data_IF_870291613160
#
_entry.id   IF_870291613160
#
_cell.length_a   1.000
_cell.length_b   1.000
_cell.length_c   1.000
_cell.angle_alpha   90.00
_cell.angle_beta   90.00
_cell.angle_gamma   90.00
#
_symmetry.space_group_name_H-M   'P 1'
#
loop_
_entity.id
_entity.type
_entity.pdbx_description
1 polymer ?
#
# COMPACT_ATOMS: atom_id res chain seq x y z
N UNK A 1 -12.49 -18.14 15.17
CA UNK A 1 -10.86 -17.85 15.50
C UNK A 1 -10.58 -17.33 16.88
N UNK A 2 -9.41 -17.80 17.41
CA UNK A 2 -8.84 -17.77 18.83
C UNK A 2 -8.43 -16.36 18.73
N UNK A 3 -8.58 -15.18 19.15
CA UNK A 3 -8.21 -13.87 18.99
C UNK A 3 -6.76 -14.23 19.61
N UNK A 4 -6.15 -14.66 20.64
CA UNK A 4 -4.89 -15.29 21.20
C UNK A 4 -4.45 -15.69 19.81
N UNK A 5 -4.58 -16.78 19.61
CA UNK A 5 -3.81 -17.07 18.09
C UNK A 5 -3.46 -16.33 17.04
N UNK A 6 -4.63 -15.65 16.87
CA UNK A 6 -4.51 -14.40 15.50
C UNK A 6 -3.21 -13.26 15.80
N UNK A 7 -3.28 -13.19 17.34
CA UNK A 7 -2.53 -11.76 17.77
C UNK A 7 -0.95 -12.12 17.94
N UNK A 8 -0.98 -13.91 18.34
CA UNK A 8 0.59 -14.57 18.24
C UNK A 8 0.93 -14.56 17.28
N UNK A 9 0.27 -15.01 16.07
CA UNK A 9 0.91 -15.46 14.44
C UNK A 9 0.94 -13.62 14.21
N UNK A 10 0.48 -12.69 14.04
CA UNK A 10 0.76 -11.59 13.45
C UNK A 10 1.48 -11.29 14.38
N UNK A 11 1.81 -11.07 15.51
CA UNK A 11 3.14 -10.78 16.05
C UNK A 11 4.45 -11.48 15.15
N UNK A 12 4.59 -12.58 15.72
CA UNK A 12 5.65 -13.36 14.78
C UNK A 12 5.61 -12.94 13.48
N UNK A 13 4.72 -12.79 12.57
CA UNK A 13 4.65 -11.75 11.44
C UNK A 13 6.06 -10.81 11.23
N UNK A 14 5.21 -9.63 12.41
CA UNK A 14 5.71 -8.48 12.49
C UNK A 14 7.36 -8.63 13.10
N UNK A 15 7.57 -9.32 13.72
CA UNK A 15 8.62 -9.98 13.83
C UNK A 15 9.63 -10.07 12.64
N UNK A 16 9.11 -10.94 12.43
CA UNK A 16 10.08 -11.41 10.49
C UNK A 16 9.88 -10.32 9.94
N UNK A 17 9.10 -9.40 9.21
CA UNK A 17 8.88 -8.23 8.70
C UNK A 17 9.31 -7.16 8.97
N UNK A 18 9.98 -6.96 10.61
CA UNK A 18 10.74 -6.20 10.84
C UNK A 18 12.00 -6.28 10.62
N UNK A 19 12.68 -7.42 11.12
CA UNK A 19 13.65 -8.31 10.38
C UNK A 19 14.28 -8.02 8.95
N UNK A 20 13.04 -8.52 8.07
CA UNK A 20 13.20 -8.55 6.32
C UNK A 20 13.22 -6.98 6.20
N UNK A 21 12.62 -5.74 6.55
CA UNK A 21 12.90 -4.61 6.50
C UNK A 21 14.43 -3.52 7.07
N UNK A 22 14.95 -4.35 8.32
CA UNK A 22 16.13 -3.95 8.99
C UNK A 22 17.16 -4.46 8.01
N UNK A 23 17.30 -6.03 7.47
CA UNK A 23 18.46 -6.21 6.95
C UNK A 23 18.83 -5.61 6.07
N UNK A 24 19.99 -4.97 5.77
CA UNK A 24 20.41 -4.75 4.32
C UNK A 24 20.30 -5.86 3.31
N UNK A 25 20.24 -5.63 2.66
CA UNK A 25 20.26 -6.30 1.67
C UNK A 25 22.02 -6.06 0.71
N UNK A 26 22.87 -6.68 0.62
CA UNK A 26 24.01 -6.42 0.24
C UNK A 26 23.54 -5.77 -1.13
N UNK A 27 24.74 -4.86 -1.41
CA UNK A 27 25.07 -4.07 -2.78
C UNK A 27 23.74 -3.36 -3.08
N UNK A 28 22.49 -3.56 -2.01
CA UNK A 28 21.33 -2.62 -2.27
C UNK A 28 21.01 -1.91 -1.60
N UNK A 29 21.37 -1.72 -0.39
CA UNK A 29 21.34 -0.47 1.02
C UNK A 29 22.56 -0.76 1.81
N UNK A 30 22.75 0.46 2.46
CA UNK A 30 23.85 0.37 3.33
C UNK A 30 23.45 0.67 4.68
N UNK A 31 24.16 -0.25 5.46
CA UNK A 31 23.64 -0.52 7.33
C UNK A 31 23.24 0.85 7.89
N UNK A 32 23.98 2.04 7.52
CA UNK A 32 24.01 3.37 7.81
C UNK A 32 22.32 3.75 7.20
N UNK A 33 22.08 3.51 6.25
CA UNK A 33 20.62 3.83 5.76
C UNK A 33 19.60 3.60 5.97
N UNK A 34 19.47 1.78 6.93
CA UNK A 34 18.52 1.12 7.46
C UNK A 34 17.47 1.96 8.89
N UNK A 35 18.51 2.78 9.76
CA UNK A 35 17.85 2.94 10.93
C UNK A 35 17.95 2.18 12.00
N UNK A 36 17.46 2.40 13.16
CA UNK A 36 17.05 1.69 13.98
C UNK A 36 15.84 0.57 14.09
N UNK A 37 15.91 -0.78 14.34
CA UNK A 37 15.34 -1.72 14.25
C UNK A 37 13.79 -1.51 15.09
N UNK A 38 14.07 -0.44 16.34
CA UNK A 38 13.17 0.01 16.85
C UNK A 38 12.06 0.24 15.97
N UNK A 39 12.13 1.09 15.52
CA UNK A 39 11.50 2.12 14.61
C UNK A 39 11.01 1.37 13.24
N UNK A 40 11.58 0.47 12.81
CA UNK A 40 10.30 -0.76 12.09
C UNK A 40 9.49 -1.67 12.78
N UNK A 41 9.76 -2.05 14.04
CA UNK A 41 8.58 -2.77 14.97
C UNK A 41 7.07 -2.15 14.68
N UNK A 42 6.71 -1.20 14.81
CA UNK A 42 5.57 -0.59 14.96
C UNK A 42 5.04 -0.34 13.25
N UNK A 43 5.79 -0.01 12.42
CA UNK A 43 5.68 -0.47 11.04
C UNK A 43 5.11 -1.80 10.11
N UNK A 44 5.97 -2.68 10.73
CA UNK A 44 5.44 -3.99 10.53
C UNK A 44 4.65 -4.88 11.21
N UNK A 45 4.59 -4.29 12.12
CA UNK A 45 3.11 -4.48 12.84
C UNK A 45 2.07 -4.49 12.71
N UNK A 46 1.97 -2.86 12.19
CA UNK A 46 0.55 -2.55 11.26
C UNK A 46 0.59 -3.31 9.72
N UNK A 47 1.32 -3.25 9.38
CA UNK A 47 1.58 -4.01 7.67
C UNK A 47 1.09 -5.71 8.18
N UNK A 48 1.55 -6.25 9.41
CA UNK A 48 1.27 -7.64 9.80
C UNK A 48 -0.09 -8.03 10.01
N UNK A 49 -0.82 -6.99 10.77
CA UNK A 49 -2.02 -7.26 11.32
C UNK A 49 -2.91 -6.96 10.03
N UNK A 50 -2.88 -5.84 9.32
CA UNK A 50 -3.60 -5.64 8.37
C UNK A 50 -3.76 -7.02 7.23
N UNK A 51 -2.49 -7.30 6.59
CA UNK A 51 -2.23 -8.86 5.49
C UNK A 51 -2.51 -9.82 6.30
N UNK A 52 -2.80 -9.89 7.63
CA UNK A 52 -3.63 -11.48 8.58
C UNK A 52 -4.77 -11.02 8.72
N UNK A 53 -5.25 -9.92 8.72
CA UNK A 53 -6.80 -9.97 8.50
C UNK A 53 -7.47 -9.86 7.35
N UNK A 54 -6.82 -9.68 6.02
CA UNK A 54 -6.86 -9.93 4.78
C UNK A 54 -6.45 -11.58 4.63
N UNK A 55 -5.51 -12.20 4.98
CA UNK A 55 -5.12 -14.02 4.82
C UNK A 55 -6.60 -14.79 5.81
N UNK A 56 -6.36 -13.86 6.51
CA UNK A 56 -7.52 -15.18 8.05
C UNK A 56 -9.08 -14.88 7.09
N UNK A 57 -9.79 -13.84 6.62
CA UNK A 57 -11.13 -13.27 6.39
C UNK A 57 -11.09 -14.11 4.26
N UNK A 58 -10.02 -14.31 3.99
CA UNK A 58 -9.89 -14.50 2.33
C UNK A 58 -10.29 -16.24 2.58
N UNK A 59 -11.74 -16.76 1.52
CA UNK A 59 -11.79 -17.58 1.17
C UNK A 59 -10.80 -18.52 0.05
N UNK A 60 -9.78 -17.68 -0.57
CA UNK A 60 -8.51 -18.61 -1.31
C UNK A 60 -7.26 -19.12 -0.18
N UNK A 61 -6.87 -20.01 -1.22
CA UNK A 61 -5.85 -20.79 -0.50
C UNK A 61 -4.70 -21.16 -1.07
N UNK A 62 -3.82 -21.78 -0.84
CA UNK A 62 -2.39 -21.87 -1.28
C UNK A 62 -1.94 -20.68 -2.45
N UNK A 63 -1.38 -21.19 -3.15
CA UNK A 63 -0.57 -20.25 -4.01
C UNK A 63 -1.52 -18.81 -4.85
N UNK A 64 -2.88 -19.12 -4.69
CA UNK A 64 -3.32 -18.23 -5.72
C UNK A 64 -3.19 -17.09 -4.07
N UNK A 65 -3.37 -17.85 -2.88
CA UNK A 65 -3.76 -16.35 -2.20
C UNK A 65 -2.13 -15.81 -1.72
N UNK A 66 -0.87 -16.64 -1.29
CA UNK A 66 0.12 -16.26 -2.13
C UNK A 66 0.61 -14.77 -3.19
N UNK A 67 0.21 -15.13 -3.90
CA UNK A 67 0.36 -14.24 -5.28
C UNK A 67 -0.57 -13.36 -4.97
N UNK A 68 -1.96 -12.96 -4.37
CA UNK A 68 -2.76 -12.28 -4.42
C UNK A 68 -2.22 -10.74 -2.71
N UNK A 69 -1.43 -12.15 -1.92
CA UNK A 69 -0.63 -11.20 -0.89
C UNK A 69 0.13 -10.40 -1.28
N UNK A 70 1.08 -11.02 -2.13
CA UNK A 70 2.31 -10.91 -2.81
C UNK A 70 2.27 -9.59 -3.45
N UNK A 71 0.78 -9.32 -4.09
CA UNK A 71 0.73 -8.26 -5.42
C UNK A 71 0.19 -7.33 -4.92
N UNK A 72 -1.02 -6.97 -3.47
CA UNK A 72 -0.74 -6.32 -2.70
C UNK A 72 -0.04 -5.76 -1.94
N UNK A 73 0.56 -6.42 -1.14
CA UNK A 73 1.71 -6.50 -0.16
C UNK A 73 2.76 -5.35 -1.16
N UNK A 74 3.24 -5.82 -2.46
CA UNK A 74 4.58 -5.32 -3.13
C UNK A 74 3.72 -4.30 -3.81
N UNK A 75 2.62 -4.18 -4.32
CA UNK A 75 1.90 -3.42 -5.00
C UNK A 75 1.66 -1.97 -4.40
N UNK A 76 1.49 -1.98 -3.02
CA UNK A 76 1.27 -1.05 -1.83
C UNK A 76 2.26 -0.21 -1.69
N UNK A 77 2.93 -1.15 -0.83
CA UNK A 77 4.14 -0.67 -0.26
C UNK A 77 5.42 -0.27 -1.40
N UNK A 78 5.73 -0.52 -2.15
CA UNK A 78 6.94 -0.95 -3.09
C UNK A 78 6.95 0.40 -4.73
N UNK A 79 5.45 -0.47 -5.54
CA UNK A 79 5.19 -0.22 -6.79
C UNK A 79 4.42 1.39 -6.66
N UNK A 80 3.62 1.40 -5.34
CA UNK A 80 2.96 2.88 -5.80
C UNK A 80 3.69 3.70 -5.10
N UNK A 81 4.72 3.67 -4.38
CA UNK A 81 5.07 4.29 -3.23
C UNK A 81 6.93 5.06 -4.66
N UNK A 82 7.32 4.25 -5.03
CA UNK A 82 8.48 4.15 -5.81
C UNK A 82 8.15 4.74 -7.34
N UNK A 83 6.64 4.75 -7.69
CA UNK A 83 6.49 5.22 -9.21
C UNK A 83 5.96 6.71 -8.56
N UNK A 84 5.58 7.53 -7.51
CA UNK A 84 5.48 8.57 -7.21
C UNK A 84 6.95 9.18 -6.93
N UNK A 85 8.05 8.36 -6.29
CA UNK A 85 9.49 8.85 -6.51
C UNK A 85 9.99 9.53 -7.58
N UNK A 86 9.83 8.36 -8.60
CA UNK A 86 10.04 8.32 -9.92
C UNK A 86 10.04 9.72 -10.57
N UNK A 87 8.62 9.87 -10.25
CA UNK A 87 7.76 11.05 -11.19
C UNK A 87 8.26 12.01 -10.25
N UNK A 88 8.18 12.13 -9.08
CA UNK A 88 8.15 13.43 -8.57
C UNK A 88 10.06 14.14 -8.17
N UNK A 89 10.83 13.33 -8.25
CA UNK A 89 12.29 13.08 -8.24
C UNK A 89 12.42 13.91 -9.44
N UNK A 90 12.05 14.17 -10.50
CA UNK A 90 12.40 14.68 -11.56
C UNK A 90 12.58 16.23 -11.09
N UNK A 91 11.40 16.45 -10.08
CA UNK A 91 11.19 18.34 -10.09
C UNK A 91 11.71 18.40 -8.70
N UNK A 92 11.93 17.82 -7.61
CA UNK A 92 12.63 18.30 -6.44
C UNK A 92 13.86 17.85 -6.64
N UNK A 93 15.03 19.10 -7.00
CA UNK A 93 15.92 18.98 -6.59
C UNK A 93 16.74 17.65 -5.73
N UNK A 94 17.17 16.66 -6.96
CA UNK A 94 18.35 15.64 -6.32
C UNK A 94 17.78 15.31 -5.49
N UNK A 95 16.77 14.75 -4.50
CA UNK A 95 16.94 14.25 -3.05
C UNK A 95 17.12 13.21 -2.82
N UNK A 96 16.94 12.60 -3.93
CA UNK A 96 17.34 10.64 -3.59
C UNK A 96 18.07 10.12 -5.15
N UNK A 97 19.27 9.74 -4.95
CA UNK A 97 20.30 8.94 -5.65
C UNK A 97 19.36 8.35 -6.96
N UNK A 98 19.63 8.70 -8.10
CA UNK A 98 18.81 8.12 -9.26
C UNK A 98 18.73 6.29 -9.15
N UNK A 99 20.16 5.89 -8.82
CA UNK A 99 20.78 4.42 -8.37
C UNK A 99 19.90 3.88 -7.62
N UNK A 100 19.54 4.60 -6.94
CA UNK A 100 18.86 4.02 -5.23
C UNK A 100 17.08 3.41 -5.74
N UNK A 101 16.90 3.97 -6.80
CA UNK A 101 15.32 3.64 -7.32
C UNK A 101 15.17 2.33 -7.27
N UNK A 102 15.80 1.64 -8.15
CA UNK A 102 15.66 0.12 -8.73
C UNK A 102 16.20 -0.44 -7.34
N UNK A 103 17.16 -0.16 -6.73
CA UNK A 103 17.45 -1.41 -5.92
C UNK A 103 16.44 -1.25 -4.62
N UNK A 104 15.36 0.25 -4.42
CA UNK A 104 14.19 -0.31 -3.88
C UNK A 104 12.79 -1.14 -4.35
N UNK A 105 12.81 -1.07 -5.64
CA UNK A 105 12.06 -2.32 -6.18
C UNK A 105 12.20 -3.22 -5.97
N UNK A 106 13.66 -3.88 -5.94
CA UNK A 106 14.31 -5.45 -6.06
C UNK A 106 13.95 -5.66 -4.46
N UNK A 107 14.80 -4.65 -3.11
CA UNK A 107 14.56 -4.94 -1.91
C UNK A 107 13.30 -4.90 -1.59
N UNK A 108 11.74 -4.31 -1.92
CA UNK A 108 10.42 -4.50 -1.17
C UNK A 108 10.24 -6.20 -2.51
N UNK A 109 10.61 -6.04 -3.69
CA UNK A 109 10.20 -7.36 -4.42
C UNK A 109 10.77 -8.89 -3.24
N UNK A 110 11.82 -8.81 -2.69
CA UNK A 110 12.56 -9.78 -2.14
C UNK A 110 11.75 -9.60 -0.73
N UNK A 111 11.30 -8.56 -0.48
CA UNK A 111 10.72 -8.88 1.07
C UNK A 111 9.07 -9.21 0.92
N UNK A 112 8.53 -8.90 -0.27
CA UNK A 112 7.57 -9.55 -0.18
C UNK A 112 7.13 -10.80 -0.69
N UNK A 113 8.13 -11.10 -1.39
CA UNK A 113 8.52 -12.43 -2.11
C UNK A 113 8.75 -13.58 -0.95
N UNK A 114 9.39 -13.26 0.31
CA UNK A 114 9.62 -13.94 1.57
C UNK A 114 8.54 -13.78 2.19
N UNK A 115 8.17 -12.84 2.64
CA UNK A 115 6.81 -12.56 3.37
C UNK A 115 5.50 -13.14 3.46
N UNK A 116 5.30 -13.15 2.01
CA UNK A 116 3.68 -13.02 1.37
C UNK A 116 3.45 -15.03 1.56
N UNK A 117 4.33 -15.97 1.40
CA UNK A 117 4.34 -17.23 1.79
C UNK A 117 4.27 -17.92 2.99
N UNK A 118 5.39 -17.26 3.83
CA UNK A 118 5.35 -17.33 5.24
C UNK A 118 3.83 -16.83 6.07
N UNK A 119 3.03 -15.80 5.56
CA UNK A 119 2.19 -15.20 6.17
C UNK A 119 0.96 -16.02 5.82
N UNK A 120 1.00 -16.40 4.66
CA UNK A 120 -0.07 -17.31 4.17
C UNK A 120 -0.18 -18.95 5.07
N UNK A 121 1.04 -19.26 5.14
CA UNK A 121 1.42 -20.65 5.88
C UNK A 121 1.48 -20.40 7.22
N UNK A 122 1.86 -19.28 8.11
CA UNK A 122 1.60 -19.46 8.98
C UNK A 122 -0.01 -18.85 9.58
N UNK A 123 -0.84 -18.73 8.84
CA UNK A 123 -2.67 -18.83 9.13
C UNK A 123 -2.98 -19.83 8.61
N UNK A 124 -2.40 -20.77 8.43
CA UNK A 124 -2.72 -21.90 7.85
C UNK A 124 -3.75 -22.46 6.53
N UNK A 125 -3.29 -21.58 5.67
CA UNK A 125 -3.98 -20.91 4.29
C UNK A 125 -3.42 -21.32 3.47
N UNK A 126 -2.68 -22.44 3.50
CA UNK A 126 -1.38 -23.16 2.21
C UNK A 126 -2.20 -23.98 1.65
N UNK A 127 -3.14 -24.42 2.54
CA UNK A 127 -4.04 -25.73 1.53
C UNK A 127 -5.25 -25.36 0.41
N UNK A 128 -5.17 -25.83 -0.77
CA UNK A 128 -5.74 -25.09 -1.67
C UNK A 128 -7.37 -25.73 -0.96
N UNK A 129 -8.28 -24.46 -1.32
CA UNK A 129 -9.53 -24.41 -0.62
C UNK A 129 -10.42 -24.93 -2.45
N UNK A 130 -11.11 -26.43 -2.31
CA UNK A 130 -12.02 -26.91 -3.00
C UNK A 130 -12.88 -25.60 -3.60
N UNK A 131 -12.57 -25.22 -4.52
CA UNK A 131 -13.25 -24.62 -5.54
C UNK A 131 -15.11 -24.67 -5.07
N UNK A 132 -15.61 -24.64 -4.31
CA UNK A 132 -17.19 -24.40 -4.38
C UNK A 132 -17.30 -23.31 -5.82
N UNK A 133 -17.90 -23.54 -6.52
CA UNK A 133 -18.68 -22.99 -7.70
C UNK A 133 -19.16 -21.88 -7.65
N UNK A 134 -19.07 -20.77 -6.64
CA UNK A 134 -19.64 -19.68 -6.34
C UNK A 134 -19.29 -18.53 -7.75
N UNK A 135 -20.12 -18.18 -7.77
CA UNK A 135 -20.73 -17.07 -9.50
C UNK A 135 -19.38 -16.00 -9.36
N UNK A 136 -18.71 -16.58 -10.08
CA UNK A 136 -17.72 -15.48 -10.17
C UNK A 136 -18.14 -13.94 -10.69
N UNK A 137 -17.26 -13.06 -9.94
CA UNK A 137 -18.30 -11.78 -10.03
C UNK A 137 -17.53 -11.55 -11.43
N UNK A 138 -18.30 -11.69 -12.77
CA UNK A 138 -18.06 -11.32 -13.92
C UNK A 138 -18.99 -10.09 -14.53
N UNK A 139 -18.39 -9.07 -14.35
CA UNK A 139 -18.94 -7.71 -15.05
C UNK A 139 -18.59 -7.70 -16.36
N UNK A 140 -19.30 -7.52 -17.35
CA UNK A 140 -18.59 -7.27 -19.03
C UNK A 140 -17.13 -6.29 -18.56
N UNK A 141 -16.65 -6.63 -19.70
CA UNK A 141 -15.44 -5.81 -19.94
C UNK A 141 -15.62 -4.12 -20.08
N UNK A 142 -16.81 -3.42 -20.91
CA UNK A 142 -16.55 -2.34 -20.54
C UNK A 142 -17.32 -1.67 -19.29
N UNK A 143 -17.99 -2.63 -18.36
CA UNK A 143 -18.53 -1.89 -16.98
C UNK A 143 -16.90 -1.81 -16.27
N UNK A 144 -16.21 -2.85 -16.36
CA UNK A 144 -14.65 -2.82 -16.24
C UNK A 144 -13.90 -1.78 -16.04
N UNK A 145 -13.60 -1.66 -16.96
CA UNK A 145 -13.00 -0.59 -17.58
C UNK A 145 -13.60 0.93 -17.25
N UNK A 146 -14.71 1.09 -17.81
CA UNK A 146 -15.86 2.50 -16.89
C UNK A 146 -15.46 2.12 -15.39
N UNK A 147 -15.66 1.61 -14.71
CA UNK A 147 -15.53 1.36 -12.88
C UNK A 147 -13.87 1.66 -13.01
N UNK A 148 -12.81 1.29 -13.68
CA UNK A 148 -11.54 1.30 -13.23
C UNK A 148 -10.76 2.81 -13.68
N UNK A 149 -11.89 3.40 -14.37
CA UNK A 149 -11.26 4.90 -14.98
C UNK A 149 -12.30 5.95 -14.01
N UNK A 150 -13.24 5.79 -13.12
CA UNK A 150 -13.91 6.04 -12.60
C UNK A 150 -13.30 5.89 -11.07
N UNK A 151 -12.70 4.91 -10.72
CA UNK A 151 -11.59 4.75 -9.99
C UNK A 151 -10.50 5.89 -9.75
N UNK A 152 -10.03 5.62 -11.15
CA UNK A 152 -8.97 6.98 -11.23
C UNK A 152 -9.52 7.95 -10.88
N UNK A 153 -9.97 8.39 -11.69
CA UNK A 153 -10.39 10.19 -11.29
C UNK A 153 -10.84 10.40 -9.97
N UNK A 154 -11.66 9.69 -9.00
CA UNK A 154 -12.33 9.62 -8.00
C UNK A 154 -10.40 9.46 -6.95
N UNK A 155 -9.63 8.46 -7.77
CA UNK A 155 -8.09 8.95 -7.20
C UNK A 155 -7.39 10.10 -7.38
N UNK A 156 -7.67 10.85 -8.01
CA UNK A 156 -7.33 12.25 -8.66
C UNK A 156 -7.41 13.43 -7.89
N UNK A 157 -8.92 13.41 -7.62
CA UNK A 157 -9.84 14.17 -6.97
C UNK A 157 -9.22 14.19 -5.37
N UNK A 158 -8.97 12.75 -4.77
CA UNK A 158 -8.75 12.78 -3.22
C UNK A 158 -7.44 13.54 -3.14
N UNK A 159 -6.30 13.14 -3.77
CA UNK A 159 -5.59 13.27 -4.11
C UNK A 159 -5.06 15.20 -3.90
N UNK A 160 -6.31 15.57 -4.80
CA UNK A 160 -6.22 17.58 -4.91
C UNK A 160 -6.51 17.79 -3.56
N UNK A 161 -7.58 17.00 -3.26
CA UNK A 161 -8.62 17.64 -1.80
C UNK A 161 -8.22 17.58 -0.78
N UNK A 162 -6.77 16.25 -0.68
CA UNK A 162 -6.50 16.05 0.84
C UNK A 162 -5.06 16.63 0.65
N UNK A 163 -4.36 17.14 -0.64
CA UNK A 163 -3.03 17.98 -0.38
C UNK A 163 -3.44 19.22 0.07
N UNK A 164 -4.37 19.93 -0.69
CA UNK A 164 -5.23 21.26 -0.29
C UNK A 164 -5.21 21.62 1.06
N UNK A 165 -6.53 20.61 1.68
CA UNK A 165 -7.23 20.64 2.99
C UNK A 165 -6.99 20.18 4.33
N UNK A 166 -5.55 19.34 3.84
CA UNK A 166 -5.24 18.28 5.01
C UNK A 166 -3.60 18.74 4.93
N UNK A 167 -3.07 18.41 3.99
CA UNK A 167 -1.51 18.57 4.06
C UNK A 167 -0.89 19.63 4.37
N UNK A 168 -1.36 20.90 3.43
CA UNK A 168 -0.95 22.08 3.42
C UNK A 168 -0.93 22.26 4.39
N UNK A 169 -2.55 22.72 5.31
CA UNK A 169 -2.66 23.17 6.78
C UNK A 169 -2.21 22.84 8.07
N UNK A 170 -1.84 21.55 7.98
CA UNK A 170 -0.44 20.69 8.30
C UNK A 170 0.77 21.00 8.83
N UNK A 171 1.27 21.32 7.27
CA UNK A 171 2.42 21.55 7.21
C UNK A 171 2.91 23.26 7.24
N UNK A 172 1.73 24.03 7.06
CA UNK A 172 2.29 24.96 7.31
C UNK A 172 3.40 26.02 6.40
N UNK A 173 4.00 26.60 7.57
CA UNK A 173 5.27 27.52 6.58
C UNK A 173 6.17 26.26 5.76
N UNK A 174 6.34 25.68 6.91
CA UNK A 174 7.05 24.66 5.94
C UNK A 174 6.58 23.72 4.85
N UNK A 175 5.53 23.98 4.39
CA UNK A 175 4.82 23.31 2.67
C UNK A 175 5.61 24.61 2.13
N UNK A 176 5.48 25.40 2.07
CA UNK A 176 5.69 26.87 1.86
C UNK A 176 7.59 26.90 1.29
N UNK A 177 8.12 26.30 2.73
CA UNK A 177 9.56 26.24 2.75
C UNK A 177 10.06 25.49 1.67
N UNK A 178 9.39 24.24 2.24
CA UNK A 178 10.05 22.82 0.85
C UNK A 178 9.47 22.45 0.06
N UNK A 179 8.76 23.44 -0.57
CA UNK A 179 7.74 23.42 -1.61
C UNK A 179 8.05 24.42 -2.84
N UNK A 180 9.07 25.28 -2.13
CA UNK A 180 8.80 26.99 -2.65
C UNK A 180 9.67 26.67 -4.16
N UNK A 181 10.15 25.60 -4.87
CA UNK A 181 10.61 25.39 -6.34
C UNK A 181 10.20 24.14 -6.87
N UNK A 182 9.51 24.01 -6.48
CA UNK A 182 8.58 22.68 -6.80
C UNK A 182 7.92 23.22 -7.91
N UNK A 183 8.21 22.32 -9.22
CA UNK A 183 7.34 22.91 -10.53
C UNK A 183 6.66 21.73 -11.36
N UNK A 184 5.46 21.40 -10.76
CA UNK A 184 4.73 20.67 -10.76
C UNK A 184 4.38 20.46 -12.85
N UNK A 185 4.65 18.94 -13.62
CA UNK A 185 4.26 18.99 -14.63
C UNK A 185 3.07 19.18 -14.92
N UNK A 186 2.62 19.51 -16.41
CA UNK A 186 1.22 19.64 -16.65
C UNK A 186 0.43 18.02 -16.80
N UNK A 187 1.38 16.45 -17.08
CA UNK A 187 0.79 15.78 -16.68
C UNK A 187 0.64 14.65 -15.60
N UNK A 188 0.81 15.45 -14.59
CA UNK A 188 0.35 14.81 -13.14
C UNK A 188 -1.02 14.63 -13.03
N UNK A 189 -1.85 15.58 -13.48
CA UNK A 189 -3.14 14.95 -13.10
C UNK A 189 -3.58 14.06 -14.02
N UNK A 190 -3.39 13.06 -14.87
CA UNK A 190 -3.14 12.31 -15.42
C UNK A 190 -2.53 11.42 -15.23
N UNK A 191 -1.23 11.63 -14.74
CA UNK A 191 -0.63 10.45 -13.86
C UNK A 191 -1.64 10.05 -12.48
N UNK A 192 -2.04 10.84 -11.80
CA UNK A 192 -2.49 10.67 -10.97
C UNK A 192 -4.05 9.88 -11.00
N UNK A 193 -4.57 9.84 -12.48
CA UNK A 193 -5.76 8.74 -12.59
C UNK A 193 -5.40 7.53 -12.67
N UNK A 194 -3.81 7.24 -13.95
CA UNK A 194 -3.02 5.85 -13.95
C UNK A 194 -2.57 5.39 -12.51
N UNK A 195 -2.51 6.40 -11.91
CA UNK A 195 -2.13 5.86 -10.54
C UNK A 195 -3.64 5.20 -9.47
N UNK A 196 -4.67 5.42 -9.56
CA UNK A 196 -5.38 5.17 -9.10
C UNK A 196 -6.05 3.79 -9.82
N UNK A 197 -5.82 4.07 -11.08
CA UNK A 197 -6.21 2.77 -11.94
C UNK A 197 -5.79 1.77 -11.65
N UNK A 198 -4.42 1.55 -11.43
CA UNK A 198 -3.35 0.79 -10.61
C UNK A 198 -4.05 0.41 -9.02
N UNK A 199 -4.47 1.03 -8.34
CA UNK A 199 -4.44 1.07 -7.26
C UNK A 199 -6.05 0.14 -7.42
N UNK A 200 -6.47 0.97 -7.94
CA UNK A 200 -8.18 -0.24 -8.31
C UNK A 200 -8.00 -1.74 -8.90
N UNK A 201 -7.28 -2.13 -9.36
CA UNK A 201 -6.54 -3.35 -10.11
C UNK A 201 -6.42 -3.92 -9.34
N UNK A 202 -5.43 -3.55 -8.09
CA UNK A 202 -4.83 -4.49 -6.65
C UNK A 202 -6.07 -4.63 -5.63
N UNK A 203 -7.19 -3.71 -5.51
CA UNK A 203 -8.33 -4.22 -4.80
C UNK A 203 -8.98 -5.36 -5.26
N UNK A 204 -8.91 -5.49 -6.87
CA UNK A 204 -9.46 -7.06 -7.27
C UNK A 204 -9.34 -8.23 -6.68
N UNK A 205 -8.00 -8.32 -6.34
CA UNK A 205 -7.90 -9.88 -5.68
C UNK A 205 -8.38 -9.58 -4.12
N UNK A 206 -8.61 -8.77 -3.50
CA UNK A 206 -9.09 -8.76 -2.10
C UNK A 206 -10.37 -8.83 -2.28
N UNK A 207 -10.96 -8.09 -3.07
CA UNK A 207 -12.65 -8.21 -3.33
C UNK A 207 -12.97 -9.58 -3.91
N UNK A 208 -12.16 -10.09 -4.89
CA UNK A 208 -12.95 -11.54 -4.90
C UNK A 208 -12.62 -12.51 -4.18
N UNK A 209 -11.43 -12.25 -3.06
CA UNK A 209 -11.35 -13.67 -2.09
C UNK A 209 -11.98 -13.22 -0.57
N UNK A 210 -12.59 -12.16 -0.36
CA UNK A 210 -13.30 -12.22 0.78
C UNK A 210 -15.36 -11.70 0.33
N UNK A 211 -16.05 -12.81 0.78
CA UNK A 211 -17.02 -13.08 0.35
C UNK A 211 -18.16 -11.77 0.48
N UNK A 212 -17.87 -10.94 2.05
CA UNK A 212 -18.61 -9.91 2.28
C UNK A 212 -17.86 -8.74 1.74
N UNK A 213 -18.73 -8.11 0.84
CA UNK A 213 -18.56 -6.93 0.33
C UNK A 213 -18.28 -5.81 1.30
N UNK A 214 -18.62 -5.66 2.31
CA UNK A 214 -18.38 -4.70 3.52
C UNK A 214 -17.03 -4.91 3.92
N UNK A 215 -16.78 -6.40 4.42
CA UNK A 215 -15.66 -6.79 4.75
C UNK A 215 -14.65 -6.30 4.09
N UNK A 216 -14.90 -6.61 2.84
CA UNK A 216 -13.95 -6.94 1.63
C UNK A 216 -13.35 -4.89 1.27
N UNK A 217 -14.34 -4.39 1.30
CA UNK A 217 -14.56 -2.98 1.41
C UNK A 217 -13.53 -1.91 2.62
N UNK A 218 -13.86 -2.86 3.72
CA UNK A 218 -13.00 -2.09 5.30
C UNK A 218 -11.62 -3.21 5.42
N UNK A 219 -11.42 -4.09 4.70
CA UNK A 219 -10.07 -4.52 4.41
C UNK A 219 -9.20 -3.60 3.07
N UNK A 220 -9.56 -3.54 2.14
CA UNK A 220 -9.06 -2.64 1.20
C UNK A 220 -8.83 -1.36 1.85
N UNK A 221 -9.30 -0.65 2.14
CA UNK A 221 -9.54 0.91 3.19
C UNK A 221 -8.21 0.90 4.00
N UNK A 222 -8.22 -0.34 4.88
CA UNK A 222 -6.74 -0.39 6.10
C UNK A 222 -5.83 -1.03 5.31
N UNK A 223 -5.70 -1.64 4.24
CA UNK A 223 -4.61 -2.14 3.80
C UNK A 223 -4.22 -0.67 2.78
N UNK A 224 -4.72 -0.05 2.13
CA UNK A 224 -4.29 1.12 1.28
C UNK A 224 -3.93 2.28 2.23
N UNK A 225 -4.60 2.51 3.32
CA UNK A 225 -4.23 3.12 4.74
C UNK A 225 -2.86 3.18 5.32
N UNK A 226 -2.37 2.02 5.38
CA UNK A 226 -1.82 1.53 6.73
C UNK A 226 -0.21 1.09 5.70
N UNK A 227 -0.45 0.41 4.56
CA UNK A 227 0.84 -0.01 3.64
C UNK A 227 1.09 1.10 3.36
N UNK A 228 0.60 2.09 2.71
CA UNK A 228 1.21 3.49 2.17
C UNK A 228 2.15 3.95 3.09
N UNK A 229 0.56 4.66 4.02
CA UNK A 229 1.19 5.40 5.37
C UNK A 229 2.37 4.68 6.66
N UNK A 230 2.15 3.91 6.72
CA UNK A 230 3.17 3.21 7.28
C UNK A 230 4.76 3.64 7.40
N UNK A 231 4.79 3.88 5.76
CA UNK A 231 6.80 4.42 5.81
C UNK A 231 6.88 5.59 5.82
N UNK A 232 5.66 6.44 6.10
CA UNK A 232 5.93 7.50 6.54
C UNK A 232 6.16 7.76 8.41
N UNK A 233 6.13 7.04 9.40
CA UNK A 233 6.33 6.51 10.57
C UNK A 233 7.73 6.71 10.81
N UNK A 234 8.37 6.34 9.52
CA UNK A 234 10.19 6.39 9.84
C UNK A 234 10.55 7.55 9.40
N UNK A 235 11.21 8.19 10.19
CA UNK A 235 12.23 9.18 10.33
C UNK A 235 13.00 8.92 8.90
N UNK A 236 13.51 10.01 7.81
CA UNK A 236 14.25 9.65 6.91
C UNK A 236 14.94 10.85 6.48
N UNK A 237 16.48 11.02 5.48
CA UNK A 237 17.02 12.40 5.66
C UNK A 237 16.24 13.06 4.78
N UNK A 238 15.46 12.71 3.71
CA UNK A 238 14.92 13.10 2.37
C UNK A 238 13.73 14.69 3.11
N UNK A 239 13.01 14.09 4.12
CA UNK A 239 11.67 14.73 4.49
C UNK A 239 11.89 15.17 5.75
N UNK A 240 11.65 16.25 5.89
CA UNK A 240 11.70 16.68 7.18
C UNK A 240 10.31 16.50 8.00
N UNK A 241 10.58 16.42 9.65
CA UNK A 241 9.63 15.77 10.62
C UNK A 241 8.63 16.43 10.08
N UNK A 242 8.11 17.70 10.35
CA UNK A 242 6.80 18.17 10.34
C UNK A 242 6.24 17.54 8.58
N UNK A 243 7.19 17.97 7.91
CA UNK A 243 6.52 17.82 6.63
C UNK A 243 6.04 15.97 6.23
N UNK A 244 6.73 15.18 6.62
CA UNK A 244 6.65 13.79 6.80
C UNK A 244 5.17 13.57 7.66
N UNK A 245 5.09 13.81 9.27
CA UNK A 245 3.88 13.90 9.96
C UNK A 245 2.43 14.67 9.05
N UNK A 246 2.69 15.47 8.63
CA UNK A 246 1.40 16.19 7.65
C UNK A 246 1.05 15.23 6.80
N UNK A 247 1.99 14.69 5.60
CA UNK A 247 2.11 13.50 5.14
C UNK A 247 1.72 12.65 5.29
N UNK A 248 2.15 11.64 6.29
CA UNK A 248 1.43 10.72 7.15
C UNK A 248 -0.10 10.51 7.56
N UNK A 249 -0.12 11.83 7.98
CA UNK A 249 -1.83 11.81 8.09
C UNK A 249 -2.98 12.65 6.88
N UNK A 250 -2.28 12.99 6.05
CA UNK A 250 -3.05 13.13 4.93
C UNK A 250 -3.02 11.33 4.04
N UNK A 251 -1.91 11.14 4.25
CA UNK A 251 -1.55 9.83 3.18
C UNK A 251 -3.25 8.82 3.99
N UNK A 252 -2.73 8.40 5.02
CA UNK A 252 -3.39 7.39 6.09
C UNK A 252 -4.79 8.00 5.75
N UNK A 253 -5.54 8.60 5.59
CA UNK A 253 -6.50 9.86 5.44
C UNK A 253 -7.45 9.68 4.00
N UNK A 254 -6.70 9.86 3.39
CA UNK A 254 -6.38 9.75 1.75
C UNK A 254 -7.13 8.17 0.83
N UNK A 255 -6.26 7.52 1.35
CA UNK A 255 -6.12 6.28 1.15
C UNK A 255 -7.18 5.06 1.75
N UNK A 256 -7.49 5.46 3.16
CA UNK A 256 -8.23 5.07 3.84
C UNK A 256 -9.68 5.09 2.94
N UNK A 257 -9.76 6.77 2.59
CA UNK A 257 -11.21 6.86 1.92
C UNK A 257 -11.32 6.43 0.93
N UNK A 258 -10.24 6.50 -0.23
CA UNK A 258 -10.03 5.80 -1.08
C UNK A 258 -10.61 4.29 -1.50
N UNK A 259 -9.93 3.37 -0.57
CA UNK A 259 -9.79 2.22 -0.50
C UNK A 259 -11.69 1.64 -0.47
N UNK A 260 -11.98 2.58 0.48
CA UNK A 260 -13.27 2.18 0.88
C UNK A 260 -14.29 2.91 -0.42
N UNK A 261 -13.90 3.98 -1.18
CA UNK A 261 -14.88 4.46 -2.30
C UNK A 261 -14.70 3.51 -3.55
N UNK A 262 -13.21 2.75 -3.55
CA UNK A 262 -13.04 1.75 -4.81
C UNK A 262 -13.88 0.86 -5.10
N UNK A 263 -13.86 0.58 -3.81
CA UNK A 263 -14.88 -1.34 -3.37
C UNK A 263 -16.18 -1.17 -3.70
N UNK A 264 -16.50 0.34 -3.55
CA UNK A 264 -18.24 0.82 -2.85
C UNK A 264 -18.02 0.74 -4.52
N UNK A 265 -17.16 1.70 -5.52
CA UNK A 265 -17.94 1.64 -7.03
C UNK A 265 -17.64 0.21 -7.75
N UNK A 266 -16.67 -0.58 -7.51
CA UNK A 266 -17.26 -1.94 -8.27
C UNK A 266 -18.29 -2.66 -7.82
N UNK A 267 -19.22 -2.37 -6.66
CA UNK A 267 -19.87 -2.83 -6.33
C UNK A 267 -21.46 -1.62 -6.82
N UNK A 268 -21.36 -0.98 -7.80
CA UNK A 268 -22.18 -0.22 -7.77
C UNK A 268 -23.35 -0.27 -8.80
N UNK A 269 -24.17 -0.55 -9.05
CA UNK A 269 -25.21 -1.02 -10.16
C UNK A 269 -25.13 -0.19 -11.20
N UNK A 270 -24.73 -0.12 -12.39
CA UNK A 270 -24.52 0.53 -13.71
C UNK A 270 -25.38 -0.32 -14.56
#
# INVERSE_FOLDING_TARGET
MNLQNFLLKSISLALLLALLYWLPIPEIRASSEVGNLIYWLPVAFLDALVLSCMIVNSRWGGWKLVLATFAVFYGVTTFLTQVETVVFLTYFEEMVPTEMIPKLFVEGFIVAAVFSPIAVALHNKMQETSQEHVKEFSLPLKTWIWKLLLIGIVYMFIYIVFGALVFKPLAGEAFDEYYANLQMPTWVLPFQILRGIVWGLLAIPVVKMIDDWKKARLAVALLYSVLMAGLLLLPNPYMPDIIRRAHFVEVLLSNFLFGWLAVTIFHLEV
#
